data_IF_236737503675
#
_entry.id   IF_236737503675
#
_cell.length_a   1.000
_cell.length_b   1.000
_cell.length_c   1.000
_cell.angle_alpha   90.00
_cell.angle_beta   90.00
_cell.angle_gamma   90.00
#
_symmetry.space_group_name_H-M   'P 1'
#
loop_
_entity.id
_entity.type
_entity.pdbx_description
1 polymer ?
#
# COMPACT_ATOMS: atom_id res chain seq x y z
N UNK A 1 25.92 16.76 12.02
CA UNK A 1 24.69 16.35 10.79
C UNK A 1 25.48 15.25 9.90
N UNK A 2 25.22 14.03 10.42
CA UNK A 2 26.05 12.94 9.61
C UNK A 2 25.33 12.52 8.05
N UNK A 3 26.11 13.27 7.54
CA UNK A 3 25.51 12.05 6.30
C UNK A 3 25.93 10.85 6.06
N UNK A 4 24.99 9.52 6.08
CA UNK A 4 25.41 8.30 5.62
C UNK A 4 25.89 8.15 4.87
N UNK A 5 27.26 7.66 4.24
CA UNK A 5 28.04 7.21 3.57
C UNK A 5 26.63 6.03 2.44
N UNK A 6 26.47 6.42 1.30
CA UNK A 6 25.97 5.16 0.49
C UNK A 6 26.70 4.00 0.71
N UNK A 7 25.46 2.71 1.02
CA UNK A 7 26.10 1.55 1.15
C UNK A 7 26.73 0.93 -0.19
N UNK A 8 27.61 0.26 -0.72
CA UNK A 8 28.55 -0.18 -1.65
C UNK A 8 27.59 -1.40 -1.43
N UNK A 9 27.56 -2.30 -2.75
CA UNK A 9 27.16 -3.62 -2.92
C UNK A 9 28.02 -4.40 -1.83
N UNK A 10 26.74 -5.35 -1.84
CA UNK A 10 27.43 -6.72 -1.27
C UNK A 10 28.61 -7.38 -1.78
N UNK A 11 29.44 -7.76 -1.50
CA UNK A 11 30.84 -9.04 -2.09
C UNK A 11 30.02 -10.05 -2.97
N UNK A 12 28.94 -10.42 -2.47
CA UNK A 12 28.18 -11.77 -3.34
C UNK A 12 27.97 -11.24 -4.62
N UNK A 13 28.86 -12.50 -5.60
CA UNK A 13 28.42 -12.14 -7.09
C UNK A 13 26.95 -12.16 -7.38
N UNK A 14 27.00 -12.04 -8.69
CA UNK A 14 25.57 -11.63 -9.09
C UNK A 14 24.92 -12.74 -9.47
N UNK A 15 25.88 -13.95 -9.91
CA UNK A 15 25.57 -15.05 -10.27
C UNK A 15 24.64 -15.97 -9.27
N UNK A 16 25.84 -15.85 -7.55
CA UNK A 16 25.61 -16.21 -6.80
C UNK A 16 24.20 -15.82 -6.33
N UNK A 17 24.13 -14.95 -6.09
CA UNK A 17 23.05 -14.06 -5.66
C UNK A 17 21.27 -14.56 -6.34
N UNK A 18 21.80 -15.02 -7.49
CA UNK A 18 20.61 -15.33 -8.31
C UNK A 18 19.83 -16.92 -8.12
N UNK A 19 20.92 -17.61 -7.44
CA UNK A 19 20.65 -19.14 -7.33
C UNK A 19 19.63 -19.70 -6.78
N UNK A 20 19.22 -19.03 -5.82
CA UNK A 20 18.14 -19.30 -4.87
C UNK A 20 17.25 -17.82 -4.40
N UNK A 21 15.55 -18.17 -3.80
CA UNK A 21 14.74 -16.88 -3.41
C UNK A 21 15.86 -16.67 -2.02
N UNK A 22 16.37 -17.20 -1.28
CA UNK A 22 16.70 -16.62 0.02
C UNK A 22 18.91 -15.76 -0.51
N UNK A 23 19.03 -16.07 -1.72
CA UNK A 23 20.17 -15.87 -1.94
C UNK A 23 19.53 -14.39 -2.46
N UNK A 24 19.33 -14.57 -3.37
CA UNK A 24 18.81 -13.06 -3.51
C UNK A 24 18.16 -11.90 -2.55
N UNK A 25 17.21 -12.56 -2.13
CA UNK A 25 16.79 -11.67 -0.69
C UNK A 25 18.30 -11.82 0.54
N UNK A 26 18.92 -12.25 0.36
CA UNK A 26 20.00 -12.01 1.04
C UNK A 26 20.96 -10.84 0.40
N UNK A 27 20.84 -10.82 -0.90
CA UNK A 27 21.80 -9.72 -1.40
C UNK A 27 20.48 -8.45 -1.59
N UNK A 28 19.39 -8.27 -1.65
CA UNK A 28 19.17 -6.93 -1.45
C UNK A 28 18.50 -6.48 -0.25
N UNK A 29 18.14 -7.41 0.85
CA UNK A 29 17.80 -7.15 1.71
C UNK A 29 18.74 -6.26 2.84
N UNK A 30 20.27 -5.75 2.95
CA UNK A 30 20.85 -5.15 3.42
C UNK A 30 20.72 -3.40 2.80
N UNK A 31 19.95 -3.36 1.65
CA UNK A 31 19.66 -2.06 1.15
C UNK A 31 18.17 -1.65 1.65
N UNK A 32 17.35 -2.52 1.37
CA UNK A 32 16.05 -2.32 2.34
C UNK A 32 15.85 -1.83 3.63
N UNK A 33 16.82 -2.55 4.22
CA UNK A 33 17.09 -1.94 5.68
C UNK A 33 17.67 -0.98 6.14
N UNK A 34 18.73 -0.43 4.64
CA UNK A 34 19.46 1.11 4.93
C UNK A 34 17.97 1.49 4.54
N UNK A 35 17.09 1.82 3.47
CA UNK A 35 16.21 2.63 3.36
C UNK A 35 15.20 3.01 4.80
N UNK A 36 14.69 1.55 5.07
CA UNK A 36 13.72 1.62 6.07
C UNK A 36 14.34 1.97 7.38
N UNK A 37 15.02 1.52 7.99
CA UNK A 37 15.83 1.60 9.47
C UNK A 37 16.57 2.79 9.94
N UNK A 38 17.83 2.87 9.02
CA UNK A 38 18.77 3.89 8.92
C UNK A 38 18.45 5.21 9.45
N UNK A 39 18.96 5.55 10.62
CA UNK A 39 18.12 6.93 10.78
C UNK A 39 18.45 8.15 10.25
N UNK A 40 17.04 8.95 10.17
CA UNK A 40 16.98 10.06 9.56
C UNK A 40 16.86 11.12 9.97
N UNK A 41 17.36 12.40 9.37
CA UNK A 41 16.99 13.47 10.32
C UNK A 41 15.23 13.75 9.99
N UNK A 42 15.33 13.53 8.45
CA UNK A 42 13.92 14.25 7.56
C UNK A 42 13.50 13.19 7.30
N UNK A 43 11.89 12.78 7.69
CA UNK A 43 11.34 11.88 7.46
C UNK A 43 11.05 11.48 5.59
N UNK A 44 11.24 13.09 5.27
CA UNK A 44 10.38 12.65 3.63
C UNK A 44 12.24 12.73 2.60
N UNK A 45 12.93 12.28 3.27
CA UNK A 45 14.40 11.63 2.86
C UNK A 45 14.81 10.70 3.23
N UNK A 46 15.12 9.82 2.16
CA UNK A 46 15.86 8.27 2.21
C UNK A 46 17.21 8.58 2.41
N UNK A 47 18.27 7.76 3.08
CA UNK A 47 19.29 7.78 3.08
C UNK A 47 19.85 7.58 1.65
N UNK A 48 20.75 7.77 0.94
CA UNK A 48 21.52 7.57 -0.36
C UNK A 48 22.07 5.92 -0.55
N UNK A 49 21.34 5.47 -1.53
CA UNK A 49 22.12 4.25 -2.32
C UNK A 49 22.71 4.35 -3.62
N UNK A 50 23.40 3.65 -3.58
CA UNK A 50 24.77 3.93 -4.98
C UNK A 50 23.92 3.95 -6.20
N UNK A 51 23.72 4.25 -7.16
CA UNK A 51 22.75 4.21 -8.15
C UNK A 51 23.67 2.57 -9.09
N UNK A 52 24.87 2.59 -8.67
CA UNK A 52 24.89 0.58 -9.12
C UNK A 52 24.53 -0.11 -8.68
N UNK A 53 23.65 0.46 -7.29
CA UNK A 53 23.31 -1.06 -6.48
C UNK A 53 21.59 -1.10 -7.48
N UNK A 54 21.20 -0.34 -8.18
CA UNK A 54 20.00 0.14 -8.41
C UNK A 54 20.04 -1.37 -9.90
N UNK A 55 21.17 -1.12 -10.37
CA UNK A 55 21.10 -1.92 -11.69
C UNK A 55 21.46 -3.14 -11.52
N UNK A 56 22.79 -4.03 -9.98
CA UNK A 56 22.56 -5.03 -9.57
C UNK A 56 21.29 -5.42 -9.12
N UNK A 57 20.44 -4.91 -8.57
CA UNK A 57 19.35 -5.57 -8.22
C UNK A 57 18.37 -5.70 -9.16
N UNK A 58 18.43 -4.90 -10.07
CA UNK A 58 17.24 -5.18 -11.56
C UNK A 58 18.30 -6.65 -12.04
N UNK A 59 19.56 -6.59 -12.28
CA UNK A 59 20.23 -7.77 -13.14
C UNK A 59 20.10 -9.26 -12.05
N UNK A 60 20.23 -8.93 -10.78
CA UNK A 60 19.99 -10.23 -9.94
C UNK A 60 18.48 -11.05 -9.97
N UNK A 61 17.66 -10.02 -9.92
CA UNK A 61 16.10 -10.57 -10.21
C UNK A 61 15.49 -10.99 -11.71
N UNK A 62 16.44 -10.47 -12.56
CA UNK A 62 16.21 -10.68 -14.13
C UNK A 62 16.57 -12.34 -14.08
N UNK A 63 18.17 -12.46 -13.65
CA UNK A 63 19.23 -13.41 -13.62
C UNK A 63 17.87 -14.61 -12.62
N UNK A 64 17.27 -14.08 -11.89
CA UNK A 64 16.76 -15.31 -10.50
C UNK A 64 15.45 -15.57 -11.62
N UNK A 65 15.00 -15.11 -12.44
CA UNK A 65 13.21 -15.69 -12.99
C UNK A 65 13.75 -16.05 -14.14
N UNK A 66 15.38 -15.55 -15.28
CA UNK A 66 15.26 -16.17 -16.23
C UNK A 66 16.19 -17.58 -16.09
N UNK A 67 16.61 -17.38 -14.93
CA UNK A 67 17.68 -18.92 -14.76
C UNK A 67 16.65 -20.21 -14.99
N UNK A 68 17.37 -21.51 -15.63
CA UNK A 68 16.26 -22.32 -15.69
C UNK A 68 16.06 -23.55 -14.58
N UNK A 69 15.05 -23.22 -13.47
CA UNK A 69 14.89 -23.39 -12.37
C UNK A 69 14.41 -24.82 -13.10
N UNK A 70 15.23 -25.59 -13.07
CA UNK A 70 14.67 -27.19 -13.58
C UNK A 70 14.44 -27.80 -11.65
N UNK A 71 13.70 -28.09 -10.93
CA UNK A 71 13.18 -29.44 -9.94
C UNK A 71 12.34 -30.31 -11.13
N UNK A 72 13.06 -31.12 -11.11
CA UNK A 72 12.24 -32.15 -12.05
C UNK A 72 11.43 -33.06 -10.61
N UNK A 73 11.21 -32.87 -9.28
CA UNK A 73 10.04 -32.53 -8.24
C UNK A 73 9.41 -32.46 -7.24
N UNK A 74 9.36 -30.92 -7.92
CA UNK A 74 8.15 -29.73 -7.35
C UNK A 74 7.07 -30.02 -7.87
N UNK A 75 6.19 -30.21 -6.65
CA UNK A 75 4.98 -30.58 -7.15
C UNK A 75 4.22 -29.77 -8.10
N UNK A 76 2.81 -29.72 -8.82
CA UNK A 76 2.19 -29.38 -9.88
C UNK A 76 1.54 -27.93 -9.57
N UNK A 77 1.39 -27.81 -8.38
CA UNK A 77 1.05 -26.05 -7.81
C UNK A 77 1.46 -25.49 -7.96
N UNK A 78 2.89 -25.79 -7.29
CA UNK A 78 4.19 -25.12 -7.76
C UNK A 78 5.07 -24.70 -9.10
N UNK A 79 4.72 -25.41 -9.83
CA UNK A 79 4.77 -24.92 -11.27
C UNK A 79 3.93 -24.26 -11.81
N UNK A 80 2.56 -23.54 -11.44
CA UNK A 80 1.94 -23.08 -11.41
C UNK A 80 1.93 -21.86 -10.72
N UNK A 81 2.65 -21.32 -9.81
CA UNK A 81 3.39 -20.41 -9.16
C UNK A 81 4.38 -19.72 -10.08
N UNK A 82 3.66 -18.06 -11.07
CA UNK A 82 3.94 -17.53 -11.88
C UNK A 82 5.65 -17.17 -11.10
N UNK A 83 6.53 -17.46 -12.24
CA UNK A 83 8.13 -16.86 -11.26
C UNK A 83 8.04 -15.50 -11.12
N UNK A 84 7.98 -14.99 -9.98
CA UNK A 84 8.38 -13.73 -8.99
C UNK A 84 7.21 -13.47 -8.27
N UNK A 85 5.98 -14.27 -7.98
CA UNK A 85 5.14 -14.05 -7.00
C UNK A 85 6.30 -14.46 -5.64
N UNK A 86 6.94 -15.65 -5.37
CA UNK A 86 7.56 -15.68 -4.62
C UNK A 86 8.76 -14.72 -4.17
N UNK A 87 9.02 -13.51 -4.55
CA UNK A 87 9.47 -12.44 -4.74
C UNK A 87 8.63 -11.43 -3.87
N UNK A 88 7.41 -11.44 -4.70
CA UNK A 88 6.28 -10.36 -4.39
C UNK A 88 5.84 -10.92 -3.04
N UNK A 89 5.46 -11.86 -2.66
CA UNK A 89 5.40 -12.48 -1.14
C UNK A 89 6.03 -12.09 -0.48
N UNK A 90 7.59 -11.95 -0.52
CA UNK A 90 8.69 -11.95 0.19
C UNK A 90 9.23 -10.36 0.76
N UNK A 91 8.59 -9.78 -0.14
CA UNK A 91 8.32 -8.27 -0.34
C UNK A 91 7.31 -7.72 0.65
N UNK A 92 6.26 -8.71 0.43
CA UNK A 92 4.75 -8.29 1.15
C UNK A 92 5.16 -8.56 2.66
N UNK A 93 6.00 -9.86 3.08
CA UNK A 93 6.19 -10.00 3.99
C UNK A 93 6.99 -9.12 5.28
N UNK A 94 7.82 -8.47 4.72
CA UNK A 94 8.92 -7.79 4.56
C UNK A 94 8.28 -6.14 5.17
N UNK A 95 7.47 -5.53 3.91
CA UNK A 95 6.45 -4.02 4.37
C UNK A 95 5.56 -4.92 5.34
N UNK A 96 5.28 -5.94 5.95
CA UNK A 96 4.61 -6.28 6.91
C UNK A 96 5.61 -6.07 7.76
N UNK A 97 6.17 -6.29 8.35
CA UNK A 97 7.45 -6.76 9.71
C UNK A 97 7.79 -5.23 9.83
N UNK A 98 8.09 -4.28 8.80
CA UNK A 98 8.30 -3.45 9.03
C UNK A 98 7.45 -2.45 9.81
N UNK A 99 5.97 -2.34 8.91
CA UNK A 99 4.89 -1.88 10.02
C UNK A 99 4.33 -2.08 10.80
N UNK A 100 4.99 -3.96 11.77
CA UNK A 100 4.80 -4.16 13.26
C UNK A 100 5.75 -3.45 13.45
N UNK A 101 7.12 -3.25 13.29
CA UNK A 101 7.79 -2.55 13.97
C UNK A 101 7.52 -1.25 14.62
N UNK A 102 6.94 -0.22 13.54
CA UNK A 102 6.57 1.09 13.67
C UNK A 102 5.29 1.12 14.55
N UNK A 103 4.04 0.18 14.67
CA UNK A 103 3.08 -0.36 15.64
C UNK A 103 4.24 -0.13 16.92
N UNK A 104 5.02 -1.40 17.12
CA UNK A 104 5.57 -1.47 18.14
C UNK A 104 5.77 -0.26 18.71
N UNK A 105 6.28 0.94 17.90
CA UNK A 105 6.77 2.06 18.58
C UNK A 105 5.68 3.01 18.89
N UNK A 106 4.94 2.81 18.91
CA UNK A 106 3.98 3.51 18.60
C UNK A 106 3.37 4.48 20.43
N UNK A 107 3.41 5.65 20.32
CA UNK A 107 3.59 5.96 21.94
C UNK A 107 2.01 6.29 22.67
N UNK A 108 1.73 6.13 23.60
CA UNK A 108 0.53 5.62 24.21
C UNK A 108 0.01 7.07 24.66
N UNK A 109 0.50 8.05 24.37
CA UNK A 109 -0.09 8.97 24.34
C UNK A 109 -0.46 10.14 23.22
N UNK A 110 -1.96 10.43 23.52
CA UNK A 110 -2.90 10.78 22.60
C UNK A 110 -1.74 11.80 21.63
N UNK A 111 -1.67 13.09 22.30
CA UNK A 111 -1.17 14.65 21.66
C UNK A 111 0.38 13.77 21.16
N UNK A 112 0.74 12.45 21.50
CA UNK A 112 2.24 12.35 20.47
C UNK A 112 1.96 11.30 19.83
N UNK A 113 0.53 10.76 19.44
CA UNK A 113 0.45 9.85 18.54
C UNK A 113 -0.27 10.36 17.27
N UNK A 114 0.08 11.16 16.96
CA UNK A 114 -0.67 11.79 15.48
C UNK A 114 0.56 12.72 14.66
N UNK A 115 1.74 13.26 16.00
CA UNK A 115 2.89 13.67 14.70
C UNK A 115 4.01 12.28 14.73
N UNK A 116 3.74 11.44 15.70
CA UNK A 116 4.51 10.39 15.72
C UNK A 116 3.59 9.56 13.99
N UNK A 117 2.29 9.61 13.65
CA UNK A 117 2.13 8.61 12.54
C UNK A 117 2.24 9.13 11.57
N UNK A 118 2.12 10.39 11.25
CA UNK A 118 2.76 11.37 10.27
C UNK A 118 3.90 11.52 10.12
N UNK A 119 4.61 11.15 10.64
CA UNK A 119 6.24 11.08 10.46
C UNK A 119 7.04 10.01 10.05
N UNK A 120 6.41 8.75 10.68
CA UNK A 120 6.48 7.35 10.21
C UNK A 120 5.61 7.01 9.00
N UNK A 121 4.83 7.53 8.76
CA UNK A 121 4.10 7.31 7.64
C UNK A 121 5.03 7.79 6.10
N UNK A 122 5.11 8.96 6.41
CA UNK A 122 6.41 9.89 5.11
C UNK A 122 7.10 9.20 5.27
N UNK A 123 8.03 8.50 6.23
CA UNK A 123 9.30 8.02 6.26
C UNK A 123 9.05 6.96 5.30
N UNK A 124 7.98 5.91 5.73
CA UNK A 124 7.80 4.49 5.54
C UNK A 124 7.28 4.49 3.59
N UNK A 125 6.33 5.62 3.25
CA UNK A 125 5.78 6.09 2.13
C UNK A 125 7.05 6.13 1.51
N UNK A 126 8.14 7.00 1.51
CA UNK A 126 9.26 7.81 1.06
C UNK A 126 10.20 6.54 0.78
N UNK A 127 10.31 5.61 1.82
CA UNK A 127 11.04 4.58 1.55
C UNK A 127 10.29 3.21 0.35
N UNK A 128 8.81 3.29 1.04
CA UNK A 128 8.43 2.47 -0.15
C UNK A 128 8.77 2.82 -1.97
N UNK A 129 8.50 4.34 -1.99
CA UNK A 129 8.96 4.76 -3.36
C UNK A 129 10.45 4.68 -4.03
N UNK A 130 11.06 4.26 -3.22
CA UNK A 130 12.52 4.24 -3.61
C UNK A 130 12.36 2.18 -3.94
N UNK A 131 11.88 1.33 -2.68
CA UNK A 131 12.09 0.08 -3.06
C UNK A 131 10.85 0.03 -4.34
N UNK A 132 9.99 0.14 -4.85
CA UNK A 132 9.10 0.24 -5.62
C UNK A 132 10.18 1.03 -6.82
N UNK A 133 10.72 1.94 -7.10
CA UNK A 133 11.99 2.46 -8.10
C UNK A 133 12.96 1.38 -8.36
N UNK A 134 13.36 0.45 -7.49
CA UNK A 134 14.61 -0.29 -7.01
C UNK A 134 13.78 -1.52 -7.83
N UNK A 135 13.24 -2.00 -7.37
CA UNK A 135 12.10 -3.49 -7.90
C UNK A 135 11.10 -3.24 -9.18
N UNK A 136 11.24 -1.90 -9.67
CA UNK A 136 10.53 -2.28 -10.76
C UNK A 136 10.43 -3.36 -12.13
N UNK A 137 11.55 -3.81 -12.19
CA UNK A 137 11.73 -5.30 -12.70
C UNK A 137 10.28 -6.14 -12.09
N UNK A 138 9.66 -6.02 -10.96
CA UNK A 138 8.36 -6.88 -10.16
C UNK A 138 7.35 -6.07 -10.81
N UNK A 139 7.49 -4.88 -10.58
CA UNK A 139 6.10 -4.22 -11.09
C UNK A 139 5.73 -4.77 -12.67
N UNK A 140 6.93 -4.53 -13.69
CA UNK A 140 6.30 -4.54 -14.89
C UNK A 140 6.39 -6.38 -15.35
N UNK A 141 6.64 -7.27 -14.93
CA UNK A 141 7.13 -8.73 -15.38
C UNK A 141 6.46 -9.36 -14.44
N UNK A 142 5.90 -9.04 -13.65
CA UNK A 142 4.67 -9.69 -12.07
C UNK A 142 3.24 -9.07 -12.16
N UNK A 143 3.50 -7.94 -11.36
CA UNK A 143 2.55 -7.20 -10.89
C UNK A 143 1.27 -6.82 -11.95
N UNK A 144 2.49 -6.38 -13.06
CA UNK A 144 1.28 -5.71 -14.34
C UNK A 144 0.63 -6.88 -15.23
N UNK A 145 0.93 -8.31 -15.36
CA UNK A 145 0.77 -9.02 -16.21
C UNK A 145 -0.48 -9.61 -15.08
N UNK A 146 -0.43 -9.81 -13.72
CA UNK A 146 -0.95 -10.11 -12.93
C UNK A 146 -2.79 -8.98 -12.83
N UNK A 147 -2.55 -8.14 -12.71
CA UNK A 147 -3.46 -6.64 -13.20
C UNK A 147 -4.27 -7.30 -14.16
N UNK A 148 -3.52 -7.02 -15.18
CA UNK A 148 -3.97 -7.68 -16.53
C UNK A 148 -4.48 -8.84 -16.68
N UNK A 149 -4.67 -9.86 -15.79
CA UNK A 149 -5.16 -11.48 -15.57
C UNK A 149 -6.52 -11.20 -14.42
N UNK A 150 -6.75 -10.27 -14.36
CA UNK A 150 -7.51 -9.60 -13.28
C UNK A 150 -7.53 -10.43 -11.27
N UNK A 151 -6.21 -10.58 -11.22
CA UNK A 151 -5.96 -10.73 -10.13
C UNK A 151 -5.44 -9.33 -9.33
N UNK A 152 -6.05 -7.98 -9.97
CA UNK A 152 -5.94 -7.29 -9.35
C UNK A 152 -6.94 -6.31 -8.17
N UNK A 153 -6.60 -5.30 -7.91
CA UNK A 153 -7.45 -4.89 -6.63
C UNK A 153 -8.62 -4.71 -7.31
N UNK A 154 -9.42 -4.59 -8.96
CA UNK A 154 -10.51 -5.03 -8.67
C UNK A 154 -10.60 -6.88 -9.43
N UNK A 155 -11.44 -7.42 -9.23
CA UNK A 155 -11.23 -8.88 -9.05
C UNK A 155 -11.92 -9.28 -10.44
N UNK A 156 -11.96 -10.32 -11.15
CA UNK A 156 -12.63 -10.59 -12.38
C UNK A 156 -13.71 -11.34 -11.99
N UNK A 157 -13.87 -11.87 -10.56
CA UNK A 157 -14.86 -12.19 -9.83
C UNK A 157 -16.03 -11.42 -9.12
N UNK A 158 -15.98 -10.11 -9.34
CA UNK A 158 -16.45 -9.20 -8.75
C UNK A 158 -17.25 -8.67 -10.06
N UNK A 159 -17.21 -8.90 -11.17
CA UNK A 159 -17.91 -8.89 -12.41
C UNK A 159 -18.80 -9.55 -11.92
N UNK A 160 -20.22 -9.08 -11.70
CA UNK A 160 -21.32 -10.68 -11.53
C UNK A 160 -22.05 -10.90 -12.84
N UNK A 161 -22.09 -12.32 -12.85
CA UNK A 161 -21.61 -13.21 -13.73
C UNK A 161 -23.07 -12.78 -14.80
N UNK A 162 -23.27 -12.93 -15.63
CA UNK A 162 -23.82 -12.31 -17.02
C UNK A 162 -24.96 -13.96 -17.18
N UNK A 163 -26.33 -13.94 -16.22
CA UNK A 163 -26.72 -14.64 -16.62
C UNK A 163 -26.31 -16.09 -17.61
N UNK A 164 -25.75 -17.35 -16.79
CA UNK A 164 -25.26 -18.40 -16.76
C UNK A 164 -26.11 -19.33 -18.30
N UNK A 165 -26.77 -18.88 -19.00
CA UNK A 165 -27.75 -18.96 -19.84
C UNK A 165 -27.56 -18.24 -21.41
N UNK A 166 -26.88 -17.23 -21.06
CA UNK A 166 -26.28 -16.95 -22.47
C UNK A 166 -24.88 -17.44 -22.71
N UNK A 167 -25.21 -18.35 -23.92
CA UNK A 167 -23.84 -18.66 -24.53
C UNK A 167 -22.77 -17.89 -24.54
N UNK A 168 -21.36 -18.37 -24.06
CA UNK A 168 -20.49 -17.61 -24.06
C UNK A 168 -19.77 -17.68 -25.02
N UNK A 169 -20.65 -17.56 -26.64
CA UNK A 169 -19.75 -17.31 -28.05
C UNK A 169 -20.76 -16.02 -28.28
N UNK A 170 -19.50 -15.78 -28.95
CA UNK A 170 -19.55 -13.73 -29.60
C UNK A 170 -18.28 -12.91 -29.39
N UNK A 171 -18.47 -12.03 -30.57
CA UNK A 171 -17.07 -10.93 -30.36
C UNK A 171 -17.40 -10.31 -29.15
N UNK A 172 -19.09 -9.81 -29.41
CA UNK A 172 -19.74 -9.22 -28.35
C UNK A 172 -19.56 -9.27 -26.50
N UNK A 173 -19.01 -10.60 -25.98
CA UNK A 173 -19.17 -10.87 -25.19
C UNK A 173 -17.86 -10.31 -24.63
N UNK A 174 -16.74 -10.49 -25.09
CA UNK A 174 -15.67 -9.12 -24.66
C UNK A 174 -15.35 -8.43 -24.37
N UNK A 175 -16.37 -7.51 -25.59
CA UNK A 175 -16.19 -6.09 -24.98
C UNK A 175 -17.67 -5.50 -23.90
N UNK A 176 -18.40 -6.83 -23.64
CA UNK A 176 -19.58 -6.52 -22.73
C UNK A 176 -18.19 -6.71 -20.98
N UNK A 177 -17.72 -7.35 -21.19
CA UNK A 177 -16.95 -8.04 -20.20
C UNK A 177 -16.17 -6.54 -19.74
N UNK A 178 -15.70 -6.07 -21.00
CA UNK A 178 -14.37 -5.17 -20.75
C UNK A 178 -15.34 -3.70 -20.85
N UNK A 179 -16.54 -3.71 -21.03
CA UNK A 179 -17.56 -1.91 -20.55
C UNK A 179 -17.91 -2.71 -19.01
N UNK A 180 -18.22 -3.42 -18.87
CA UNK A 180 -18.98 -3.57 -17.29
C UNK A 180 -17.57 -3.75 -16.26
N UNK A 181 -16.40 -3.99 -16.97
CA UNK A 181 -15.29 -4.11 -15.87
C UNK A 181 -15.12 -2.24 -15.61
N UNK A 182 -15.05 -1.49 -16.66
CA UNK A 182 -14.97 -0.30 -17.04
C UNK A 182 -15.66 0.18 -16.15
N UNK A 183 -16.90 0.15 -16.34
CA UNK A 183 -17.86 0.72 -15.04
C UNK A 183 -17.62 0.72 -13.47
N UNK A 184 -17.50 -0.84 -13.34
CA UNK A 184 -16.75 -0.94 -12.22
C UNK A 184 -15.72 -0.42 -11.33
N UNK A 185 -14.64 -0.37 -12.47
CA UNK A 185 -13.55 0.65 -11.93
C UNK A 185 -13.84 2.05 -11.66
N UNK A 186 -14.29 2.39 -13.23
CA UNK A 186 -15.04 4.40 -12.66
C UNK A 186 -15.83 4.53 -11.71
N UNK A 187 -16.93 3.38 -11.11
CA UNK A 187 -17.79 3.51 -10.11
C UNK A 187 -16.80 3.63 -8.73
N UNK A 188 -15.76 2.50 -8.53
CA UNK A 188 -15.26 2.51 -7.68
C UNK A 188 -14.01 3.65 -7.28
N UNK A 189 -13.75 4.35 -8.61
CA UNK A 189 -12.69 5.32 -8.64
C UNK A 189 -13.40 6.24 -7.86
N UNK A 190 -14.68 6.76 -8.53
CA UNK A 190 -15.47 7.93 -7.78
C UNK A 190 -15.41 8.01 -6.10
N UNK A 191 -15.71 6.31 -5.52
CA UNK A 191 -15.63 6.76 -4.08
C UNK A 191 -13.84 7.08 -3.83
N UNK A 192 -12.97 7.00 -4.36
CA UNK A 192 -11.85 7.70 -4.20
C UNK A 192 -11.78 9.40 -4.73
N UNK A 193 -12.94 9.83 -4.99
CA UNK A 193 -12.90 11.19 -5.14
C UNK A 193 -12.65 11.48 -6.96
N UNK A 194 -12.48 10.76 -7.66
CA UNK A 194 -12.12 11.38 -9.25
C UNK A 194 -13.39 10.92 -10.20
N UNK A 195 -13.35 11.77 -10.96
CA UNK A 195 -14.56 12.17 -12.03
C UNK A 195 -14.07 12.11 -13.28
N UNK A 196 -15.10 11.57 -14.35
CA UNK A 196 -14.74 11.28 -15.63
C UNK A 196 -14.24 13.20 -16.17
N UNK A 197 -13.25 13.14 -16.46
CA UNK A 197 -12.88 14.56 -16.93
C UNK A 197 -11.42 14.96 -16.20
N UNK A 198 -11.37 14.34 -14.80
CA UNK A 198 -10.19 14.78 -14.26
C UNK A 198 -9.20 14.89 -14.12
N UNK A 199 -7.86 15.38 -13.90
CA UNK A 199 -6.82 15.35 -14.62
C UNK A 199 -5.67 13.77 -14.51
N UNK A 200 -4.65 13.64 -14.93
CA UNK A 200 -4.54 11.99 -14.74
C UNK A 200 -3.78 12.11 -13.47
N UNK A 201 -3.38 12.63 -12.47
CA UNK A 201 -2.60 12.93 -11.53
C UNK A 201 -3.91 12.68 -10.17
N UNK A 202 -4.86 13.30 -10.39
CA UNK A 202 -6.14 13.10 -9.79
C UNK A 202 -6.33 11.22 -10.11
N UNK A 203 -6.69 10.80 -11.42
CA UNK A 203 -6.55 9.64 -11.07
C UNK A 203 -6.06 8.55 -10.81
N UNK A 204 -4.49 8.87 -10.66
CA UNK A 204 -3.37 8.16 -10.13
C UNK A 204 -3.58 8.15 -8.64
N UNK A 205 -3.95 8.70 -8.27
CA UNK A 205 -4.03 9.31 -6.59
C UNK A 205 -5.19 8.62 -6.05
N UNK A 206 -6.75 8.43 -6.79
CA UNK A 206 -7.66 7.78 -6.51
C UNK A 206 -7.76 5.98 -6.65
N UNK A 207 -7.03 5.70 -8.19
CA UNK A 207 -6.11 4.68 -8.31
C UNK A 207 -5.62 4.02 -7.18
N UNK A 208 -4.27 4.82 -6.31
CA UNK A 208 -3.81 4.45 -5.68
C UNK A 208 -4.62 4.06 -4.28
N UNK A 209 -5.15 4.95 -3.82
CA UNK A 209 -6.05 4.63 -2.55
C UNK A 209 -6.76 3.74 -2.51
N UNK A 210 -7.92 3.03 -4.28
CA UNK A 210 -8.42 2.12 -4.16
C UNK A 210 -7.37 0.81 -3.94
N UNK A 211 -6.05 1.02 -4.91
CA UNK A 211 -5.43 -0.35 -4.57
C UNK A 211 -4.96 -0.96 -2.62
N UNK A 212 -4.77 0.48 -2.45
CA UNK A 212 -4.47 0.09 -1.16
C UNK A 212 -5.36 0.04 0.04
N UNK A 213 -6.59 0.03 -0.72
CA UNK A 213 -7.89 0.07 0.16
C UNK A 213 -8.20 -1.66 -0.25
N UNK A 214 -7.76 -2.34 -1.14
CA UNK A 214 -7.67 -3.90 -1.46
C UNK A 214 -7.48 -4.74 -0.45
N UNK A 215 -7.83 -5.97 -0.46
CA UNK A 215 -7.83 -7.22 0.16
C UNK A 215 -6.85 -7.69 0.28
N UNK A 216 -5.65 -8.51 1.32
CA UNK A 216 -4.08 -9.01 0.86
C UNK A 216 -4.23 -9.78 0.10
N UNK A 217 -5.28 -10.37 -0.22
CA UNK A 217 -5.32 -11.74 -1.76
C UNK A 217 -4.98 -10.77 -3.26
N UNK A 218 -4.92 -9.31 -2.88
CA UNK A 218 -4.88 -9.11 -4.45
C UNK A 218 -3.25 -8.29 -4.54
N UNK A 219 -3.02 -8.39 -5.55
CA UNK A 219 -1.34 -8.32 -6.47
C UNK A 219 -2.41 -6.41 -6.79
N UNK A 220 -0.75 -6.18 -5.89
CA UNK A 220 -1.04 -4.24 -6.63
C UNK A 220 0.30 -3.90 -6.61
N UNK A 221 0.81 -2.83 -7.43
CA UNK A 221 1.95 -1.66 -7.37
C UNK A 221 2.24 -1.86 -5.72
N UNK A 222 4.25 -2.07 -6.10
CA UNK A 222 4.38 -2.05 -4.92
C UNK A 222 4.25 -1.12 -3.12
N UNK A 223 4.04 -0.03 -4.26
CA UNK A 223 4.09 1.50 -3.37
C UNK A 223 2.51 1.25 -2.61
N UNK A 224 1.68 0.99 -3.49
CA UNK A 224 0.06 0.77 -2.93
C UNK A 224 0.09 -0.43 -2.07
N UNK A 225 1.13 -1.01 -1.84
CA UNK A 225 1.32 -2.73 -1.37
C UNK A 225 1.56 -2.07 0.14
N UNK A 226 3.07 -1.04 0.22
CA UNK A 226 3.28 -0.79 1.47
C UNK A 226 2.11 0.45 2.24
N UNK A 227 1.64 1.05 1.05
CA UNK A 227 0.16 1.85 1.95
C UNK A 227 -0.89 0.74 2.80
N UNK A 228 -1.00 -0.40 1.63
CA UNK A 228 -2.03 -1.16 2.20
C UNK A 228 -1.64 -1.82 3.50
N UNK A 229 -0.09 -2.04 3.50
CA UNK A 229 0.54 -2.73 5.00
C UNK A 229 0.60 -1.95 5.97
N UNK A 230 0.72 -0.39 6.03
CA UNK A 230 0.73 0.69 7.12
C UNK A 230 -0.69 0.68 7.30
N UNK A 231 -1.68 0.34 6.80
CA UNK A 231 -3.69 0.45 7.12
C UNK A 231 -3.54 -0.82 8.00
N UNK A 232 -3.41 -1.83 7.48
CA UNK A 232 -3.75 -3.34 8.34
C UNK A 232 -2.94 -3.33 9.23
N UNK A 233 -1.63 -3.15 10.02
CA UNK A 233 -0.31 -3.29 10.77
C UNK A 233 -0.56 -2.53 11.65
N UNK A 234 -1.20 -0.95 10.89
CA UNK A 234 -0.68 0.20 12.26
C UNK A 234 -2.19 0.74 12.62
N UNK A 235 -2.52 0.85 11.29
CA UNK A 235 -4.12 2.03 11.98
C UNK A 235 -5.32 1.54 12.13
N UNK A 236 -5.44 -0.06 11.52
CA UNK A 236 -6.70 -0.84 11.91
C UNK A 236 -6.38 -1.11 13.70
N UNK A 237 -5.15 -1.59 13.94
CA UNK A 237 -4.85 -2.17 15.23
C UNK A 237 -5.23 -1.14 16.20
N UNK A 238 -4.80 0.24 15.83
CA UNK A 238 -4.73 1.58 16.54
C UNK A 238 -6.54 2.29 16.75
N UNK A 239 -7.60 1.64 16.05
CA UNK A 239 -8.52 1.67 16.14
C UNK A 239 -9.09 1.10 16.37
N UNK A 240 -9.10 -0.39 16.85
CA UNK A 240 -9.39 -1.43 17.44
C UNK A 240 -9.29 -0.99 19.11
N UNK A 241 -10.38 -1.26 19.85
CA UNK A 241 -10.31 -1.07 21.47
C UNK A 241 -9.93 -2.40 21.68
N UNK A 242 -9.17 -1.99 22.84
CA UNK A 242 -8.33 -3.68 23.67
C UNK A 242 -9.30 -4.14 24.12
N UNK A 243 -9.19 -5.25 24.24
CA UNK A 243 -10.29 -6.05 25.13
C UNK A 243 -11.86 -6.29 24.58
N UNK A 244 -12.51 -5.80 23.03
CA UNK A 244 -13.43 -6.53 22.78
C UNK A 244 -12.90 -7.63 21.79
N UNK A 245 -13.25 -8.70 22.80
CA UNK A 245 -13.52 -10.11 22.05
C UNK A 245 -14.37 -9.95 20.27
N UNK A 246 -14.17 -11.23 19.83
CA UNK A 246 -14.93 -11.44 18.26
C UNK A 246 -16.51 -11.69 18.78
N UNK A 247 -17.46 -11.00 19.04
CA UNK A 247 -18.62 -10.48 19.15
C UNK A 247 -19.08 -9.18 19.79
N UNK A 248 -18.74 -8.78 20.82
CA UNK A 248 -19.17 -7.46 21.46
C UNK A 248 -18.96 -6.37 20.34
N UNK A 249 -20.12 -5.86 20.79
CA UNK A 249 -20.41 -4.64 20.02
C UNK A 249 -19.16 -3.69 20.56
N UNK A 250 -18.51 -3.04 19.80
CA UNK A 250 -17.17 -2.25 20.06
C UNK A 250 -17.77 -0.94 20.12
N UNK A 251 -18.36 -0.47 21.43
CA UNK A 251 -18.83 1.00 22.00
C UNK A 251 -17.54 1.63 22.07
N UNK A 252 -16.28 1.23 22.49
CA UNK A 252 -15.16 2.40 22.58
C UNK A 252 -14.72 2.86 21.21
N UNK A 253 -13.82 4.13 21.58
CA UNK A 253 -12.99 4.74 20.25
C UNK A 253 -11.83 4.07 20.49
N UNK A 254 -10.92 3.61 19.72
CA UNK A 254 -10.00 3.51 19.82
C UNK A 254 -8.71 4.15 20.08
N UNK A 255 -7.57 4.47 20.32
CA UNK A 255 -6.90 4.72 20.28
C UNK A 255 -6.09 6.05 19.39
N UNK A 256 -6.18 6.17 18.15
CA UNK A 256 -6.12 6.76 16.99
C UNK A 256 -7.68 7.37 16.87
N UNK A 257 -8.86 7.05 17.20
CA UNK A 257 -10.12 7.74 17.05
C UNK A 257 -10.10 8.80 18.23
N UNK A 258 -9.96 8.63 19.65
CA UNK A 258 -9.48 9.66 20.66
C UNK A 258 -8.51 10.60 20.18
N UNK A 259 -7.14 10.35 19.75
CA UNK A 259 -6.38 11.36 19.48
C UNK A 259 -6.57 12.36 18.08
N UNK A 260 -7.66 11.75 17.54
CA UNK A 260 -8.01 12.79 16.40
C UNK A 260 -8.90 13.41 17.04
N UNK A 261 -9.47 12.74 17.69
CA UNK A 261 -11.05 13.87 18.69
C UNK A 261 -10.33 14.97 19.14
N UNK A 262 -9.07 14.23 20.37
CA UNK A 262 -8.38 15.67 20.67
C UNK A 262 -7.78 16.68 19.95
N UNK A 263 -7.21 16.48 18.89
CA UNK A 263 -6.85 17.21 17.91
C UNK A 263 -7.73 18.19 17.51
N UNK A 264 -9.13 17.48 17.03
CA UNK A 264 -10.08 18.14 16.76
C UNK A 264 -10.56 19.47 18.01
N UNK A 265 -10.47 18.85 18.97
CA UNK A 265 -10.97 19.74 19.49
C UNK A 265 -10.63 21.50 20.27
N UNK A 266 -11.33 22.12 20.50
CA UNK A 266 -10.82 23.73 20.60
C UNK A 266 -10.13 23.92 21.71
N UNK A 267 -10.57 22.91 22.62
CA UNK A 267 -9.80 23.16 24.01
C UNK A 267 -8.31 23.11 24.00
N UNK A 268 -7.84 23.00 23.14
CA UNK A 268 -6.20 22.54 23.09
C UNK A 268 -5.66 23.61 22.86
N UNK A 269 -4.80 23.94 23.82
CA UNK A 269 -2.94 24.86 23.94
C UNK A 269 -2.45 24.71 22.34
N UNK A 270 -2.93 24.27 21.34
CA UNK A 270 -2.24 24.44 20.31
C UNK A 270 -2.67 25.60 19.10
N UNK A 271 -2.22 26.15 18.16
CA UNK A 271 -2.36 27.17 17.10
C UNK A 271 -3.54 26.31 16.31
N UNK A 272 -4.59 27.28 16.30
CA UNK A 272 -6.09 26.62 15.33
C UNK A 272 -5.20 26.25 13.71
N UNK A 273 -4.59 27.06 13.57
CA UNK A 273 -3.79 26.97 11.88
C UNK A 273 -2.71 25.35 11.65
N UNK A 274 -2.43 25.42 12.71
CA UNK A 274 -1.24 24.21 13.41
C UNK A 274 -2.35 22.55 12.82
N UNK A 275 -3.19 22.91 13.92
CA UNK A 275 -4.19 21.66 14.09
C UNK A 275 -4.69 21.36 12.69
N UNK A 276 -5.33 22.29 12.06
CA UNK A 276 -6.20 22.36 10.84
C UNK A 276 -5.08 21.33 9.59
N UNK A 277 -3.47 22.47 9.92
CA UNK A 277 -2.62 21.36 8.87
C UNK A 277 -2.67 19.75 9.24
N UNK A 278 -2.44 19.58 10.59
CA UNK A 278 -2.24 18.19 11.14
C UNK A 278 -3.15 17.01 10.65
N UNK A 279 -4.41 17.74 10.75
CA UNK A 279 -6.09 17.30 10.47
C UNK A 279 -6.11 17.48 8.98
N UNK A 280 -5.64 17.63 8.12
CA UNK A 280 -5.51 17.96 6.85
C UNK A 280 -4.53 16.56 6.38
N UNK A 281 -3.33 16.70 6.91
CA UNK A 281 -2.06 15.74 6.31
C UNK A 281 -3.01 14.36 6.83
N UNK A 282 -2.89 14.57 8.12
CA UNK A 282 -3.93 13.16 8.80
C UNK A 282 -5.13 12.36 7.93
N UNK A 283 -5.78 13.47 7.45
CA UNK A 283 -7.16 12.90 6.64
C UNK A 283 -6.84 12.13 4.85
N UNK A 284 -5.56 13.06 4.80
CA UNK A 284 -4.94 12.40 3.37
C UNK A 284 -4.36 11.24 3.76
N UNK A 285 -3.60 11.07 4.50
CA UNK A 285 -3.31 9.92 5.21
C UNK A 285 -3.34 8.53 4.79
N UNK A 286 -4.94 8.46 6.22
CA UNK A 286 -5.98 7.62 5.83
C UNK A 286 -6.43 7.50 4.65
N UNK A 287 -6.38 8.36 3.83
CA UNK A 287 -7.54 8.19 2.25
C UNK A 287 -6.35 7.43 1.72
N UNK A 288 -5.07 8.01 1.69
CA UNK A 288 -3.83 7.32 0.75
C UNK A 288 -3.29 5.65 1.28
N UNK A 289 -3.76 5.51 2.69
CA UNK A 289 -3.59 4.11 3.41
C UNK A 289 -4.96 3.22 2.70
N UNK A 290 -5.50 3.70 1.85
CA UNK A 290 -6.85 2.76 1.46
C UNK A 290 -7.72 2.89 2.28
N UNK A 291 -8.24 3.60 3.66
CA UNK A 291 -9.72 3.93 4.30
C UNK A 291 -10.33 4.31 4.04
N UNK A 292 -11.23 3.34 4.00
CA UNK A 292 -13.09 3.47 3.53
C UNK A 292 -13.38 5.14 3.73
N UNK A 293 -14.36 5.53 2.69
CA UNK A 293 -14.83 6.77 2.65
C UNK A 293 -16.23 7.10 3.89
N UNK A 294 -16.69 5.63 4.19
CA UNK A 294 -17.35 5.42 5.14
C UNK A 294 -17.53 5.13 6.38
N UNK A 295 -15.45 5.24 6.28
CA UNK A 295 -15.29 4.93 7.95
C UNK A 295 -15.30 5.86 8.67
N UNK A 296 -15.85 6.01 9.90
CA UNK A 296 -16.28 7.15 10.60
C UNK A 296 -14.91 8.09 11.12
N UNK A 297 -13.90 7.66 11.15
CA UNK A 297 -12.68 8.49 11.77
C UNK A 297 -12.43 9.29 10.65
N UNK A 298 -12.72 8.80 9.04
CA UNK A 298 -12.37 9.78 7.39
C UNK A 298 -13.73 10.85 7.52
N UNK A 299 -14.76 10.24 7.35
CA UNK A 299 -15.99 11.08 7.64
C UNK A 299 -15.78 12.19 8.80
N UNK A 300 -15.13 12.02 9.68
CA UNK A 300 -15.28 13.29 11.18
C UNK A 300 -14.08 14.69 10.11
N UNK A 301 -12.88 13.38 10.18
CA UNK A 301 -12.33 14.53 9.16
C UNK A 301 -12.64 15.31 7.96
N UNK A 302 -13.03 15.05 6.90
CA UNK A 302 -13.93 14.95 5.82
C UNK A 302 -14.94 15.99 5.85
N UNK A 303 -15.53 16.00 6.99
CA UNK A 303 -16.87 16.76 7.76
C UNK A 303 -16.61 18.41 7.68
N UNK A 304 -14.98 18.56 8.65
CA UNK A 304 -14.92 19.18 9.02
C UNK A 304 -14.25 20.19 7.86
N UNK A 305 -13.95 20.03 6.36
CA UNK A 305 -13.61 20.30 5.10
C UNK A 305 -11.71 20.33 4.64
N UNK A 306 -11.32 19.16 5.88
CA UNK A 306 -9.82 19.44 6.31
C UNK A 306 -9.22 18.43 5.09
N UNK A 307 -10.06 17.74 3.95
CA UNK A 307 -9.81 17.28 2.68
C UNK A 307 -9.83 17.68 1.73
N UNK A 308 -10.15 19.27 1.53
CA UNK A 308 -10.65 20.05 0.54
C UNK A 308 -11.29 19.26 -0.85
N UNK A 309 -12.20 18.03 -0.24
CA UNK A 309 -13.29 17.08 -0.85
C UNK A 309 -14.88 17.81 -0.52
N UNK A 310 -15.39 18.63 -1.50
CA UNK A 310 -16.67 18.75 -0.86
C UNK A 310 -17.37 17.90 -0.17
N UNK A 311 -18.23 18.00 0.93
CA UNK A 311 -19.19 16.62 1.88
C UNK A 311 -19.73 16.59 0.03
N UNK A 312 -20.34 17.52 -0.71
CA UNK A 312 -21.44 17.25 -1.63
C UNK A 312 -20.57 15.73 -2.55
N UNK A 313 -19.67 15.66 -2.76
CA UNK A 313 -19.02 14.65 -3.68
C UNK A 313 -19.24 13.21 -2.81
N UNK A 314 -19.77 12.80 -1.30
CA UNK A 314 -19.98 11.30 -1.37
C UNK A 314 -21.42 10.80 -1.81
N UNK A 315 -21.61 9.84 -2.63
CA UNK A 315 -23.19 9.43 -2.65
C UNK A 315 -23.55 8.51 -1.60
N UNK A 316 -24.74 9.73 -1.32
CA UNK A 316 -25.27 9.29 0.06
C UNK A 316 -25.59 7.90 -0.14
N UNK A 317 -25.25 7.00 0.60
CA UNK A 317 -26.18 5.32 0.39
C UNK A 317 -27.43 5.74 1.09
N UNK A 318 -28.41 5.69 0.21
CA UNK A 318 -29.31 5.43 0.70
C UNK A 318 -29.65 3.94 1.24
N UNK A 319 -29.89 3.44 2.75
CA UNK A 319 -29.55 2.38 3.11
C UNK A 319 -31.22 1.64 3.18
#
# INVERSE_FOLDING_TARGET
MSNLPPIPAPPTSLAEASTSLQALWDYMQPAFDHIFRSPTSDPAKVPPIDAAYYIWVSTALYNYRTSPRRPASLNENARMRMPGSDVYERVDAYLASIAQELMSGAPQDAHALIPYLLSTYTRFTTSAAVLHRMLNYINSHFVTPELNRGHGWLGRHEIPDQNPKKPRRGGNWREGVKARFAELRAAELKKWGWEEGDPADVLAEAQTCAEAASGLDRVVPLASLARRRFRTEVLEPLLKVPGAGAGMEQSGNGRLDNAVAELLDLTTTQSLGERAQLAQIMARMLRMCGMQPDHPLRRRLDSDGYTGMSPKRYPTVSC
#
